data_IF_157384904495
#
_entry.id   IF_157384904495
#
_cell.length_a   1.000
_cell.length_b   1.000
_cell.length_c   1.000
_cell.angle_alpha   90.00
_cell.angle_beta   90.00
_cell.angle_gamma   90.00
#
_symmetry.space_group_name_H-M   'P 1'
#
loop_
_entity.id
_entity.type
_entity.pdbx_description
1 polymer ?
#
# COMPACT_ATOMS: atom_id res chain seq x y z
N UNK A 1 -10.39 0.00 -17.79
CA UNK A 1 -10.93 0.30 -16.50
C UNK A 1 -10.13 0.07 -15.45
N UNK A 2 -11.02 0.31 -14.44
CA UNK A 2 -9.40 0.10 -13.37
C UNK A 2 -9.54 -1.35 -12.68
N UNK A 3 -8.61 -2.29 -12.38
CA UNK A 3 -8.96 -3.47 -11.34
C UNK A 3 -8.42 -3.08 -9.96
N UNK A 4 -8.73 -3.53 -9.05
CA UNK A 4 -8.65 -4.19 -7.78
C UNK A 4 -8.10 -5.42 -7.40
N UNK A 5 -7.36 -5.84 -7.57
CA UNK A 5 -6.86 -7.06 -7.00
C UNK A 5 -6.81 -7.07 -5.46
N UNK A 6 -7.66 -7.83 -4.64
CA UNK A 6 -7.57 -7.76 -3.32
C UNK A 6 -7.65 -9.32 -2.87
N UNK A 7 -7.73 -9.50 -1.91
CA UNK A 7 -7.58 -10.93 -0.89
C UNK A 7 -8.38 -11.03 0.18
N UNK A 8 -8.94 -12.04 0.61
CA UNK A 8 -9.70 -12.50 1.90
C UNK A 8 -9.11 -12.77 2.90
N UNK A 9 -9.65 -11.90 4.91
CA UNK A 9 -9.13 -11.85 5.28
C UNK A 9 -8.56 -13.27 5.97
N UNK A 10 -7.41 -13.89 6.43
CA UNK A 10 -6.69 -15.26 6.84
C UNK A 10 -7.19 -15.61 8.14
N UNK A 11 -8.14 -16.73 8.70
CA UNK A 11 -7.99 -16.79 10.13
C UNK A 11 -6.92 -16.39 10.58
N UNK A 12 -5.65 -16.66 10.36
CA UNK A 12 -4.54 -16.73 11.07
C UNK A 12 -4.02 -14.94 11.56
N UNK A 13 -5.19 -14.29 10.95
CA UNK A 13 -4.42 -12.48 11.24
C UNK A 13 -4.31 -12.33 12.55
N UNK A 14 -4.60 -13.07 13.42
CA UNK A 14 -4.25 -12.60 14.70
C UNK A 14 -2.72 -13.17 14.78
N UNK A 15 -2.01 -13.76 13.80
CA UNK A 15 -0.47 -14.45 14.06
C UNK A 15 0.10 -13.23 13.10
N UNK A 16 -0.51 -12.19 12.60
CA UNK A 16 0.70 -11.24 11.76
C UNK A 16 1.72 -10.86 12.27
N UNK A 17 2.90 -10.17 11.93
CA UNK A 17 4.21 -9.71 11.51
C UNK A 17 3.68 -8.60 12.24
N UNK A 18 4.17 -7.70 13.31
CA UNK A 18 4.16 -6.26 13.95
C UNK A 18 5.44 -6.14 14.24
N UNK A 19 5.84 -5.06 13.91
CA UNK A 19 6.96 -3.93 14.20
C UNK A 19 7.09 -2.97 14.58
N UNK A 20 5.64 -1.96 14.79
CA UNK A 20 5.83 -0.99 16.05
C UNK A 20 4.43 -0.70 16.64
N UNK A 21 4.05 -1.82 16.29
CA UNK A 21 2.69 -2.05 17.38
C UNK A 21 3.09 -3.32 18.11
N UNK A 22 1.87 -2.74 19.39
CA UNK A 22 2.00 -3.91 20.08
C UNK A 22 0.71 -4.69 19.84
N UNK A 23 0.73 -6.04 19.90
CA UNK A 23 -0.05 -7.19 19.75
C UNK A 23 -1.54 -6.62 20.17
N UNK A 24 -2.77 -6.88 19.75
CA UNK A 24 -4.34 -6.46 20.45
C UNK A 24 -4.74 -7.53 19.59
N UNK A 25 -5.99 -7.85 20.45
CA UNK A 25 -7.35 -9.03 19.57
C UNK A 25 -7.70 -8.59 18.67
N UNK A 26 -7.40 -9.23 17.46
CA UNK A 26 -8.41 -9.00 16.17
C UNK A 26 -9.69 -9.76 16.50
N UNK A 27 -10.49 -8.63 16.12
CA UNK A 27 -11.96 -9.22 15.56
C UNK A 27 -11.94 -9.58 14.45
N UNK A 28 -12.28 -11.28 14.36
CA UNK A 28 -11.74 -11.77 12.41
C UNK A 28 -13.49 -11.46 11.97
N UNK A 29 -14.56 -11.53 12.41
CA UNK A 29 -15.75 -11.84 12.00
C UNK A 29 -16.02 -10.16 11.41
N UNK A 30 -15.31 -9.34 12.49
CA UNK A 30 -15.09 -7.63 11.79
C UNK A 30 -14.18 -7.37 11.54
N UNK A 31 -12.90 -7.63 11.36
CA UNK A 31 -12.10 -7.66 10.26
C UNK A 31 -12.29 -8.28 9.08
N UNK A 32 -13.16 -9.53 8.76
CA UNK A 32 -13.49 -9.55 7.61
C UNK A 32 -15.24 -8.96 6.45
N UNK A 33 -15.92 -8.02 7.71
CA UNK A 33 -16.93 -7.51 7.41
C UNK A 33 -16.33 -5.89 6.69
N UNK A 34 -15.04 -5.23 7.40
CA UNK A 34 -14.60 -4.48 7.12
C UNK A 34 -13.71 -4.45 5.94
N UNK A 35 -13.38 -5.28 5.61
CA UNK A 35 -12.40 -5.83 4.11
C UNK A 35 -13.39 -5.59 3.32
N UNK A 36 -14.96 -6.73 3.33
CA UNK A 36 -16.08 -6.47 2.28
C UNK A 36 -16.32 -5.14 2.12
N UNK A 37 -16.62 -3.86 3.31
CA UNK A 37 -16.67 -2.60 3.09
C UNK A 37 -16.05 -1.77 2.17
N UNK A 38 -14.58 -2.26 2.32
CA UNK A 38 -13.36 -1.67 1.61
C UNK A 38 -13.46 -1.96 0.26
N UNK A 39 -13.97 -3.24 -0.08
CA UNK A 39 -14.06 -3.99 -1.21
C UNK A 39 -15.36 -3.12 -2.35
N UNK A 40 -16.05 -2.79 -1.84
CA UNK A 40 -17.49 -2.61 -2.13
C UNK A 40 -16.84 -0.57 -2.24
N UNK A 41 -16.46 -0.17 -1.36
CA UNK A 41 -16.09 1.46 -1.29
C UNK A 41 -14.80 1.10 -3.28
N UNK A 42 -14.05 -0.18 -2.77
CA UNK A 42 -13.03 0.46 -4.34
C UNK A 42 -14.30 0.17 -5.75
N UNK A 43 -15.19 -0.77 -5.63
CA UNK A 43 -16.18 -1.03 -6.63
C UNK A 43 -17.24 0.54 -6.70
N UNK A 44 -16.85 1.15 -5.81
CA UNK A 44 -18.14 2.28 -6.07
C UNK A 44 -17.07 3.62 -6.44
N UNK A 45 -15.95 3.27 -6.52
CA UNK A 45 -14.93 4.29 -6.81
C UNK A 45 -14.38 3.89 -8.19
N UNK A 46 -15.25 3.29 -8.75
CA UNK A 46 -14.93 2.43 -10.18
C UNK A 46 -14.02 1.50 -10.75
N UNK A 47 -13.70 0.96 -9.41
CA UNK A 47 -12.34 -0.22 -10.09
C UNK A 47 -13.61 -1.94 -10.32
N UNK A 48 -13.36 -2.75 -11.29
CA UNK A 48 -13.84 -4.02 -11.03
C UNK A 48 -12.62 -4.34 -10.06
N UNK A 49 -13.62 -5.15 -8.77
CA UNK A 49 -12.71 -5.75 -7.85
C UNK A 49 -12.84 -7.21 -8.27
N UNK A 50 -11.35 -7.89 -8.00
CA UNK A 50 -10.98 -9.75 -8.14
C UNK A 50 -10.51 -9.77 -6.47
N UNK A 51 -11.39 -9.88 -5.96
CA UNK A 51 -10.83 -10.46 -4.55
C UNK A 51 -10.89 -12.48 -4.60
N UNK A 52 -9.26 -12.30 -3.85
CA UNK A 52 -8.67 -13.93 -4.26
C UNK A 52 -8.57 -14.65 -3.05
N UNK A 53 -9.28 -15.93 -3.01
CA UNK A 53 -9.14 -16.55 -1.42
C UNK A 53 -7.97 -16.23 -0.40
N UNK A 54 -8.79 -16.31 0.85
CA UNK A 54 -7.74 -16.07 2.06
C UNK A 54 -6.77 -16.83 1.94
N UNK A 55 -5.60 -16.86 2.60
CA UNK A 55 -4.55 -18.06 2.94
C UNK A 55 -4.48 -18.42 4.44
N UNK A 56 -5.23 -18.93 5.13
CA UNK A 56 -5.38 -19.30 6.23
C UNK A 56 -3.32 -19.36 6.67
N UNK A 57 -3.01 -20.31 6.55
CA UNK A 57 -1.43 -20.31 6.86
C UNK A 57 -0.66 -19.24 6.65
N UNK A 58 -0.83 -18.20 6.20
CA UNK A 58 -0.10 -16.95 5.55
C UNK A 58 -0.90 -15.99 6.28
N UNK A 59 -0.42 -15.38 7.51
CA UNK A 59 -1.76 -14.42 8.57
C UNK A 59 -1.60 -13.00 7.41
N UNK A 60 -0.83 -12.28 6.74
CA UNK A 60 -0.64 -11.09 6.06
C UNK A 60 -0.95 -11.15 5.30
N UNK A 61 -1.80 -12.11 4.40
CA UNK A 61 -1.57 -12.62 3.11
C UNK A 61 -2.36 -11.30 2.31
N UNK A 62 -3.62 -11.34 3.39
CA UNK A 62 -4.88 -10.21 3.44
C UNK A 62 -4.13 -8.74 2.72
N UNK A 63 -2.62 -8.33 3.20
CA UNK A 63 -1.94 -6.77 2.45
C UNK A 63 -1.39 -7.01 1.36
N UNK A 64 -1.96 -7.73 0.25
CA UNK A 64 -1.63 -7.87 -1.31
C UNK A 64 -0.21 -6.87 -1.81
N UNK A 65 -0.39 -5.66 -1.40
CA UNK A 65 0.10 -4.63 -1.84
C UNK A 65 1.36 -4.38 -1.76
N UNK A 66 2.05 -5.46 -0.24
CA UNK A 66 3.20 -5.38 -0.16
C UNK A 66 4.21 -6.48 -1.23
N UNK A 67 3.25 -7.64 -1.75
CA UNK A 67 3.65 -9.04 -2.75
C UNK A 67 4.07 -8.22 -3.96
N UNK A 68 3.34 -7.58 -4.63
CA UNK A 68 3.80 -6.97 -5.83
C UNK A 68 3.88 -5.41 -6.30
N UNK A 69 4.36 -4.79 -6.98
CA UNK A 69 3.74 -3.73 -7.54
C UNK A 69 3.13 -3.75 -9.33
N UNK A 70 2.25 -3.12 -9.58
CA UNK A 70 1.84 -2.90 -11.23
C UNK A 70 1.51 -1.71 -11.51
N UNK A 71 2.63 -2.10 -12.52
CA UNK A 71 2.93 -0.43 -13.84
C UNK A 71 2.08 -0.98 -15.18
N UNK A 72 1.60 0.27 -15.62
CA UNK A 72 1.13 0.02 -16.82
C UNK A 72 1.77 -1.30 -17.86
N UNK A 73 3.10 -1.18 -17.75
CA UNK A 73 3.58 -2.03 -18.99
C UNK A 73 4.25 -3.65 -18.02
N UNK A 74 4.23 -3.40 -16.80
CA UNK A 74 4.71 -4.97 -16.20
C UNK A 74 4.14 -5.13 -14.99
N UNK A 75 3.90 -5.78 -14.24
CA UNK A 75 3.86 -6.53 -12.75
C UNK A 75 5.33 -7.61 -12.24
N UNK A 76 5.90 -6.50 -11.10
CA UNK A 76 7.06 -6.99 -10.38
C UNK A 76 6.59 -7.56 -9.37
N UNK A 77 6.82 -8.81 -8.94
CA UNK A 77 6.69 -9.53 -7.97
C UNK A 77 7.88 -9.48 -6.93
N UNK A 78 7.54 -8.87 -5.57
CA UNK A 78 8.41 -8.75 -4.87
C UNK A 78 9.23 -9.78 -3.91
N UNK A 79 10.02 -9.43 -3.37
CA UNK A 79 10.66 -10.29 -2.24
C UNK A 79 10.60 -9.41 -1.27
N UNK A 80 9.50 -9.89 -0.19
CA UNK A 80 9.18 -9.64 1.33
C UNK A 80 10.27 -9.45 2.16
N UNK A 81 10.70 -8.29 2.78
CA UNK A 81 11.74 -8.20 3.59
C UNK A 81 11.18 -9.30 4.83
N UNK A 82 10.50 -9.48 5.25
CA UNK A 82 9.92 -10.61 6.32
C UNK A 82 9.87 -12.02 5.69
N UNK A 83 10.76 -12.55 5.87
CA UNK A 83 10.91 -14.07 5.40
C UNK A 83 9.29 -15.00 5.78
N UNK A 84 8.81 -14.73 6.64
CA UNK A 84 7.27 -15.23 7.02
C UNK A 84 6.68 -15.00 5.76
N UNK A 85 6.43 -13.93 4.97
CA UNK A 85 5.71 -13.71 4.46
C UNK A 85 6.08 -14.12 2.30
N UNK A 86 7.16 -14.36 2.07
CA UNK A 86 7.68 -14.54 1.00
C UNK A 86 6.91 -15.62 0.20
N UNK A 87 6.32 -16.45 0.92
CA UNK A 87 5.44 -17.14 0.25
C UNK A 87 3.99 -16.77 -0.18
N UNK A 88 3.47 -15.62 -0.22
CA UNK A 88 2.58 -15.12 -0.17
C UNK A 88 2.49 -14.74 -2.04
N UNK A 89 3.81 -14.50 -2.32
CA UNK A 89 4.29 -14.14 -3.67
C UNK A 89 3.67 -15.12 -4.59
N UNK A 90 3.81 -16.46 -4.57
CA UNK A 90 3.35 -17.15 -5.34
C UNK A 90 2.25 -17.56 -5.54
N UNK A 91 0.99 -16.35 -4.51
CA UNK A 91 -0.05 -16.67 -4.67
C UNK A 91 -0.47 -15.29 -5.59
N UNK A 92 -0.18 -14.12 -5.82
CA UNK A 92 -0.72 -13.00 -6.58
C UNK A 92 0.18 -13.23 -7.40
N UNK A 93 1.35 -14.08 -8.29
CA UNK A 93 1.94 -13.72 -9.60
C UNK A 93 0.92 -14.38 -10.78
N UNK A 94 0.02 -16.00 -10.44
CA UNK A 94 -1.03 -16.08 -11.35
C UNK A 94 -2.00 -15.17 -11.76
N UNK A 95 -2.23 -14.49 -10.90
CA UNK A 95 -3.65 -13.37 -10.66
C UNK A 95 -3.22 -12.23 -11.97
N UNK A 96 -1.87 -11.96 -11.95
CA UNK A 96 -1.05 -10.97 -11.96
C UNK A 96 -0.64 -10.71 -13.96
N UNK A 97 -0.64 -12.17 -13.48
CA UNK A 97 -0.26 -12.73 -15.40
C UNK A 97 -0.94 -12.71 -16.17
N UNK A 98 -2.37 -12.90 -15.78
CA UNK A 98 -3.72 -12.34 -16.74
C UNK A 98 -3.99 -11.17 -17.49
N UNK A 99 -2.97 -10.31 -16.84
CA UNK A 99 -2.69 -8.66 -17.15
C UNK A 99 -1.69 -7.93 -17.51
N UNK A 100 -0.27 -8.12 -17.09
CA UNK A 100 0.90 -7.65 -17.65
C UNK A 100 1.91 -8.81 -17.28
N UNK A 101 2.65 -8.94 -18.19
CA UNK A 101 3.85 -9.59 -17.72
C UNK A 101 4.56 -9.22 -16.73
N UNK A 102 4.87 -10.57 -15.80
CA UNK A 102 5.33 -10.27 -14.76
C UNK A 102 6.88 -10.83 -14.69
N UNK A 103 7.73 -10.40 -13.73
CA UNK A 103 8.71 -10.28 -13.44
C UNK A 103 9.26 -10.11 -11.52
N UNK A 104 10.23 -10.61 -11.44
CA UNK A 104 10.50 -11.04 -9.75
C UNK A 104 12.19 -10.31 -9.53
N UNK A 105 11.64 -9.81 -8.15
CA UNK A 105 12.87 -9.43 -6.99
C UNK A 105 13.35 -10.74 -6.75
N UNK A 106 15.06 -11.02 -7.18
CA UNK A 106 15.35 -11.93 -7.05
C UNK A 106 16.38 -11.47 -5.21
N UNK A 107 16.99 -12.63 -4.92
CA UNK A 107 17.76 -12.76 -4.23
C UNK A 107 19.19 -12.15 -3.78
N UNK A 108 19.68 -11.94 -3.27
CA UNK A 108 19.26 -11.39 -1.90
C UNK A 108 18.18 -9.89 -1.66
N UNK A 109 18.35 -9.73 -3.07
CA UNK A 109 17.19 -8.54 -2.71
C UNK A 109 16.02 -8.39 -1.44
N UNK A 110 15.53 -7.68 -1.22
CA UNK A 110 14.33 -7.44 -0.50
C UNK A 110 13.71 -6.12 -1.29
N UNK A 111 12.20 -5.94 -1.35
CA UNK A 111 11.40 -5.15 -1.62
C UNK A 111 10.11 -5.74 -0.86
N UNK A 112 9.83 -4.97 -0.21
CA UNK A 112 8.19 -4.71 -0.31
C UNK A 112 7.36 -3.57 -0.63
N UNK A 113 5.88 -3.98 -1.48
CA UNK A 113 5.10 -2.87 -2.09
C UNK A 113 4.78 -2.17 -1.58
N UNK A 114 4.65 -1.95 0.12
CA UNK A 114 4.41 -0.95 1.09
C UNK A 114 5.10 0.57 1.01
N UNK A 115 6.65 0.02 0.46
CA UNK A 115 7.33 0.51 0.25
C UNK A 115 7.66 1.50 -0.99
N UNK A 116 6.84 1.39 -1.99
CA UNK A 116 6.96 2.03 -3.20
C UNK A 116 5.56 2.93 -3.32
N UNK A 117 5.88 3.95 -3.39
CA UNK A 117 4.80 5.24 -3.86
C UNK A 117 5.57 5.28 -5.37
N UNK A 118 4.24 5.49 -6.39
CA UNK A 118 3.91 6.01 -7.62
C UNK A 118 3.77 7.36 -7.92
N UNK A 119 4.45 8.54 -8.25
CA UNK A 119 3.48 9.72 -8.89
C UNK A 119 3.90 10.13 -10.40
N UNK A 120 3.04 9.62 -10.96
CA UNK A 120 3.36 9.04 -12.37
C UNK A 120 4.34 8.44 -13.33
N UNK A 121 5.56 8.91 -13.51
CA UNK A 121 6.72 8.04 -13.94
C UNK A 121 8.11 7.78 -12.99
N UNK A 122 7.12 8.91 -11.81
CA UNK A 122 8.25 9.00 -10.90
C UNK A 122 7.82 8.10 -9.50
N UNK A 123 9.03 6.53 -9.19
CA UNK A 123 8.81 6.30 -8.41
C UNK A 123 9.67 6.07 -6.66
N UNK A 124 9.32 6.33 -6.03
CA UNK A 124 9.82 6.70 -4.83
C UNK A 124 9.92 5.38 -4.02
N UNK A 125 10.78 4.56 -3.37
CA UNK A 125 11.16 3.95 -2.35
C UNK A 125 11.69 3.90 -1.10
N UNK A 126 11.00 3.60 0.02
CA UNK A 126 11.72 3.77 1.37
C UNK A 126 12.51 3.15 1.66
N UNK A 127 13.84 3.43 2.71
CA UNK A 127 14.84 2.75 2.77
C UNK A 127 14.22 2.26 4.07
N UNK A 128 13.37 1.16 3.71
CA UNK A 128 12.81 0.78 5.56
C UNK A 128 13.92 -1.20 6.20
N UNK A 129 13.28 -0.99 6.88
CA UNK A 129 13.86 -2.45 7.33
C UNK A 129 13.21 -3.91 6.57
N UNK A 130 12.43 -3.46 5.88
CA UNK A 130 11.45 -4.32 4.56
C UNK A 130 12.21 -3.98 3.76
N UNK A 131 12.79 -2.93 2.94
CA UNK A 131 13.56 -2.82 1.54
C UNK A 131 14.88 -2.63 1.19
N UNK A 132 15.77 -3.11 0.72
CA UNK A 132 17.15 -2.93 0.76
C UNK A 132 17.57 -2.54 -0.44
N UNK A 133 18.56 -1.87 -0.30
CA UNK A 133 19.66 -1.21 -1.49
C UNK A 133 19.54 -2.12 -2.69
N UNK A 134 19.50 -3.33 -2.66
CA UNK A 134 19.52 -4.66 -3.77
C UNK A 134 18.25 -4.89 -4.33
N UNK A 135 17.41 -4.62 -3.51
CA UNK A 135 15.90 -4.44 -4.25
C UNK A 135 15.35 -2.51 -5.27
N UNK A 136 16.25 -2.40 -4.55
CA UNK A 136 15.72 -1.12 -4.98
C UNK A 136 16.79 -0.79 -6.33
N UNK A 137 17.63 -1.39 -6.92
CA UNK A 137 18.69 -1.23 -7.69
C UNK A 137 17.90 -2.40 -8.92
N UNK A 138 17.61 -3.58 -8.56
CA UNK A 138 16.56 -4.31 -9.22
C UNK A 138 15.36 -3.98 -9.73
N UNK A 139 14.58 -3.19 -8.94
CA UNK A 139 13.47 -2.06 -9.15
C UNK A 139 13.88 -1.21 -10.60
N UNK A 140 14.96 -0.32 -10.18
CA UNK A 140 15.58 0.61 -11.24
C UNK A 140 15.61 0.19 -12.69
N UNK A 141 16.70 -0.82 -12.16
CA UNK A 141 16.83 -1.53 -13.58
C UNK A 141 15.56 -2.11 -14.21
N UNK A 142 14.46 -2.93 -13.89
CA UNK A 142 13.21 -3.61 -14.66
C UNK A 142 12.52 -1.96 -15.12
N UNK A 143 12.28 -1.27 -14.40
CA UNK A 143 11.52 -0.48 -14.92
C UNK A 143 12.22 0.89 -15.37
N UNK A 144 13.22 0.93 -15.64
CA UNK A 144 14.10 1.83 -16.45
C UNK A 144 13.81 1.64 -18.23
N UNK A 145 13.83 0.51 -18.65
CA UNK A 145 13.54 0.64 -20.20
C UNK A 145 11.75 1.60 -20.09
N UNK A 146 11.10 1.49 -19.50
CA UNK A 146 9.65 1.95 -19.18
C UNK A 146 9.84 3.54 -19.36
N UNK A 147 10.62 4.05 -18.87
CA UNK A 147 10.90 5.49 -18.66
C UNK A 147 10.59 6.00 -17.16
N UNK A 148 10.51 4.92 -16.07
CA UNK A 148 10.66 5.12 -14.78
C UNK A 148 11.71 5.63 -14.20
N UNK A 149 11.65 6.95 -13.28
CA UNK A 149 12.91 6.87 -12.62
C UNK A 149 12.70 6.44 -11.25
N UNK A 150 13.63 5.91 -10.81
CA UNK A 150 13.16 5.38 -9.19
C UNK A 150 14.42 6.17 -8.09
N UNK A 151 13.85 6.53 -6.61
CA UNK A 151 14.52 7.54 -5.95
C UNK A 151 14.33 6.53 -4.88
N UNK A 152 15.27 6.70 -3.73
CA UNK A 152 15.08 6.12 -2.81
C UNK A 152 14.95 7.07 -1.82
N UNK A 153 14.08 6.93 -0.70
CA UNK A 153 14.28 8.15 0.56
C UNK A 153 14.71 7.76 1.57
N UNK A 154 15.06 8.47 2.22
CA UNK A 154 14.85 7.89 3.99
C UNK A 154 13.98 8.11 4.44
N UNK A 155 13.16 7.21 5.77
CA UNK A 155 11.82 6.97 6.25
C UNK A 155 12.42 6.82 8.11
N UNK A 156 11.82 7.04 9.03
CA UNK A 156 12.05 6.68 9.85
C UNK A 156 10.56 6.44 10.73
N UNK A 157 10.57 6.06 12.51
CA UNK A 157 9.46 6.13 12.96
C UNK A 157 8.13 5.16 12.46
N UNK A 158 8.24 4.46 10.65
CA UNK A 158 6.95 3.77 10.37
C UNK A 158 7.64 2.47 9.76
N UNK A 159 6.85 1.75 9.83
CA UNK A 159 6.99 0.11 8.85
C UNK A 159 7.08 0.71 7.22
N UNK A 160 6.33 1.02 6.76
CA UNK A 160 6.85 1.19 5.14
C UNK A 160 6.36 3.58 4.69
N UNK A 161 6.75 3.30 3.43
CA UNK A 161 7.12 4.62 2.94
C UNK A 161 5.41 5.12 2.85
N UNK A 162 4.63 4.48 2.08
CA UNK A 162 3.24 4.18 2.11
C UNK A 162 2.36 4.81 3.74
N UNK A 163 3.40 4.65 4.86
CA UNK A 163 2.68 4.88 6.18
C UNK A 163 2.47 6.19 6.23
N UNK A 164 4.07 6.67 5.77
CA UNK A 164 4.50 8.37 6.14
C UNK A 164 3.91 9.38 5.15
N UNK A 165 3.33 8.68 3.83
CA UNK A 165 3.48 9.45 2.71
C UNK A 165 2.04 8.15 1.29
N UNK A 166 1.44 9.39 1.15
CA UNK A 166 0.59 8.80 -0.49
C UNK A 166 0.26 9.71 -1.58
N UNK A 167 -0.21 9.58 -2.15
CA UNK A 167 -1.42 10.46 -3.21
C UNK A 167 -2.14 10.71 -2.65
N UNK A 168 -2.54 11.93 -2.46
CA UNK A 168 -4.04 11.96 -2.10
C UNK A 168 -4.75 12.64 -3.27
N UNK A 169 -4.44 13.55 -4.27
CA UNK A 169 -4.74 13.73 -5.75
C UNK A 169 -3.73 13.91 -6.81
N UNK A 170 -3.94 14.15 -7.77
CA UNK A 170 -2.96 14.58 -8.98
C UNK A 170 -2.31 15.26 -8.99
N UNK A 171 -0.99 15.33 -8.65
CA UNK A 171 0.14 16.20 -8.02
C UNK A 171 -0.28 16.43 -6.27
N UNK A 172 -0.26 15.79 -5.31
CA UNK A 172 -1.05 16.55 -4.17
C UNK A 172 -0.55 15.26 -3.67
N UNK A 173 0.07 15.47 -2.72
CA UNK A 173 0.70 14.04 -1.17
C UNK A 173 0.29 14.80 0.16
N UNK A 174 -0.37 13.41 0.98
CA UNK A 174 -0.51 13.65 2.20
C UNK A 174 0.26 12.80 2.29
N UNK A 175 1.21 14.18 3.88
CA UNK A 175 2.29 13.18 4.25
C UNK A 175 2.42 13.39 5.85
N UNK A 176 3.16 12.67 6.61
CA UNK A 176 3.40 12.68 7.61
C UNK A 176 5.15 13.32 8.36
N UNK A 177 5.08 14.81 7.95
CA UNK A 177 6.75 14.98 8.21
C UNK A 177 7.74 14.91 9.28
N UNK A 178 6.71 14.09 10.03
CA UNK A 178 7.73 13.49 11.64
C UNK A 178 8.76 12.14 10.71
N UNK A 179 7.83 11.21 10.14
CA UNK A 179 8.46 10.30 9.34
C UNK A 179 9.10 10.29 8.38
N UNK A 180 8.80 11.32 7.28
CA UNK A 180 9.50 11.47 5.80
C UNK A 180 9.49 13.12 5.78
N UNK A 181 10.45 13.29 5.17
CA UNK A 181 10.92 14.76 4.46
C UNK A 181 9.65 15.32 3.15
N UNK A 182 8.70 15.93 3.00
CA UNK A 182 7.89 16.31 1.46
C UNK A 182 8.66 16.66 0.51
N UNK A 183 9.96 17.08 0.96
CA UNK A 183 10.78 17.77 -0.50
C UNK A 183 11.28 17.05 -1.06
N UNK A 184 11.18 15.41 -0.94
CA UNK A 184 11.98 14.29 -1.56
C UNK A 184 10.93 14.10 -2.84
N UNK A 185 10.08 14.07 -2.50
CA UNK A 185 9.09 14.54 -3.38
C UNK A 185 8.48 15.51 -4.89
N UNK A 186 9.99 16.36 -4.95
CA UNK A 186 9.93 17.61 -5.59
C UNK A 186 8.28 18.22 -6.04
N UNK A 187 7.99 19.01 -6.45
CA UNK A 187 7.23 20.24 -6.72
C UNK A 187 5.38 19.45 -6.79
N UNK A 188 5.26 18.60 -5.73
CA UNK A 188 4.20 18.21 -5.41
C UNK A 188 3.79 18.67 -4.14
N UNK A 189 2.15 19.32 -3.92
CA UNK A 189 1.27 19.87 -2.76
C UNK A 189 1.53 19.22 -1.79
N UNK A 190 2.02 18.71 -0.28
CA UNK A 190 2.19 18.23 0.78
C UNK A 190 0.96 19.05 1.30
N UNK A 191 -0.06 18.07 1.89
CA UNK A 191 -0.91 18.22 2.69
C UNK A 191 -0.67 17.24 4.53
N UNK A 192 -0.26 18.07 5.43
CA UNK A 192 0.30 17.58 6.36
C UNK A 192 -0.72 16.94 6.81
N UNK A 193 -0.94 15.90 7.91
CA UNK A 193 -1.89 15.19 8.65
C UNK A 193 -2.01 15.71 9.96
N UNK A 194 -2.86 15.86 10.74
CA UNK A 194 -2.66 16.05 12.05
C UNK A 194 -1.56 15.40 12.73
N UNK A 195 -1.21 16.09 13.67
CA UNK A 195 0.26 15.59 14.27
C UNK A 195 -0.26 15.04 15.55
N UNK A 196 -1.89 15.08 16.12
CA UNK A 196 -2.12 13.71 16.71
C UNK A 196 -2.96 12.75 16.22
N UNK A 197 -2.97 12.69 15.35
CA UNK A 197 -2.94 11.48 14.32
C UNK A 197 -1.79 10.33 13.50
N UNK A 198 -1.24 10.30 13.97
CA UNK A 198 -0.03 10.26 13.14
C UNK A 198 0.06 8.98 12.21
N UNK A 199 -0.45 8.54 12.32
CA UNK A 199 -0.78 7.06 11.29
C UNK A 199 -1.65 7.43 10.41
N UNK A 200 -2.39 8.39 9.94
CA UNK A 200 -3.10 9.20 9.26
C UNK A 200 -3.20 9.27 7.70
N UNK A 201 -1.23 8.98 7.62
CA UNK A 201 -0.78 9.61 6.20
C UNK A 201 -1.55 8.36 5.15
N UNK A 202 -1.81 7.54 5.17
CA UNK A 202 -2.46 6.33 4.27
C UNK A 202 -3.60 6.69 3.55
N UNK A 203 -3.65 6.84 2.48
CA UNK A 203 -4.94 6.98 1.97
C UNK A 203 -4.82 6.60 0.52
N UNK A 204 -5.96 6.13 -0.10
CA UNK A 204 -5.78 5.03 -1.14
C UNK A 204 -6.50 5.64 -2.33
N UNK A 205 -6.11 6.45 -3.51
CA UNK A 205 -6.90 7.44 -4.79
C UNK A 205 -7.27 6.38 -5.49
N UNK A 206 -8.30 6.03 -5.97
CA UNK A 206 -8.92 5.60 -6.77
C UNK A 206 -10.36 6.27 -7.78
N UNK A 207 -10.14 6.73 -8.89
CA UNK A 207 -11.59 7.28 -9.33
C UNK A 207 -11.92 8.88 -9.56
N UNK A 208 -10.70 9.55 -8.56
CA UNK A 208 -10.84 10.91 -8.55
C UNK A 208 -11.25 10.94 -6.62
N UNK A 209 -11.25 9.89 -6.04
CA UNK A 209 -11.74 9.92 -4.90
C UNK A 209 -10.37 9.60 -4.23
N UNK A 210 -9.89 9.91 -2.42
CA UNK A 210 -9.17 9.62 -2.16
C UNK A 210 -10.11 8.57 -0.66
N UNK A 211 -10.35 6.99 -1.07
CA UNK A 211 -10.33 6.37 0.08
C UNK A 211 -9.58 5.97 1.47
N UNK A 212 -10.42 6.47 2.24
CA UNK A 212 -9.69 7.03 3.73
C UNK A 212 -10.19 6.69 4.93
N UNK A 213 -9.36 6.29 5.91
CA UNK A 213 -9.68 5.36 6.84
C UNK A 213 -10.79 6.35 8.02
N UNK A 214 -11.79 5.66 8.57
CA UNK A 214 -12.59 6.86 9.26
C UNK A 214 -11.97 6.98 10.66
N UNK A 215 -11.01 6.19 11.06
CA UNK A 215 -10.24 6.70 12.32
C UNK A 215 -9.66 7.96 12.69
N UNK A 216 -9.20 8.68 11.81
CA UNK A 216 -8.57 9.79 11.67
C UNK A 216 -9.38 11.02 11.12
N UNK A 217 -10.35 11.81 11.95
CA UNK A 217 -11.33 12.44 11.47
C UNK A 217 -10.27 13.70 11.17
N UNK A 218 -9.64 14.42 12.30
CA UNK A 218 -8.97 15.07 12.05
C UNK A 218 -7.93 15.81 10.56
N UNK A 219 -7.62 15.03 10.39
CA UNK A 219 -6.42 14.96 8.87
C UNK A 219 -7.38 14.63 7.78
N UNK A 220 -8.54 14.05 8.26
CA UNK A 220 -10.24 13.96 6.94
C UNK A 220 -10.72 15.56 6.77
N UNK A 221 -10.63 16.47 8.12
CA UNK A 221 -11.03 17.74 8.19
C UNK A 221 -9.67 18.41 7.21
N UNK A 222 -8.58 18.06 7.04
CA UNK A 222 -7.92 18.89 6.45
C UNK A 222 -7.73 18.49 5.16
N UNK A 223 -8.09 17.29 4.71
CA UNK A 223 -7.94 16.88 3.27
C UNK A 223 -9.33 17.07 2.72
N UNK A 224 -10.38 17.74 3.14
CA UNK A 224 -11.67 18.27 2.87
C UNK A 224 -11.82 19.44 2.45
N UNK A 225 -11.01 20.31 3.44
CA UNK A 225 -10.10 21.78 3.70
C UNK A 225 -9.66 22.00 2.12
N UNK A 226 -8.67 20.90 1.57
CA UNK A 226 -8.05 21.15 0.65
C UNK A 226 -8.52 20.82 -0.82
N UNK A 227 -9.76 20.46 -0.84
CA UNK A 227 -10.77 20.42 -1.85
C UNK A 227 -10.53 18.46 -2.61
N UNK A 228 -9.92 17.54 -1.78
CA UNK A 228 -10.07 16.63 -1.22
C UNK A 228 -11.55 15.48 -1.26
N UNK A 229 -11.91 14.67 -2.19
CA UNK A 229 -13.41 14.47 -1.95
C UNK A 229 -12.74 12.88 -1.43
N UNK A 230 -13.50 12.38 -0.26
CA UNK A 230 -13.48 11.25 0.75
C UNK A 230 -14.02 10.05 0.36
N UNK A 231 -14.18 9.48 0.56
CA UNK A 231 -14.83 7.84 0.77
C UNK A 231 -14.25 6.98 1.97
N UNK A 232 -15.30 7.44 3.25
CA UNK A 232 -14.49 6.74 3.93
C UNK A 232 -15.13 5.25 4.52
N UNK A 233 -14.07 5.04 5.13
CA UNK A 233 -14.01 3.24 5.28
C UNK A 233 -13.59 2.88 6.90
N UNK A 234 -14.20 2.03 7.72
CA UNK A 234 -13.50 1.31 8.52
C UNK A 234 -12.69 0.24 8.89
N UNK A 235 -11.08 0.39 8.69
CA UNK A 235 -10.39 -0.29 8.66
C UNK A 235 -9.83 -0.63 10.15
N UNK A 236 -10.05 -0.50 11.11
CA UNK A 236 -10.01 -0.33 12.77
C UNK A 236 -9.63 -2.08 13.17
N UNK A 237 -9.61 -3.24 12.52
CA UNK A 237 -9.49 -4.43 12.54
C UNK A 237 -8.06 -4.85 11.83
N UNK A 238 -8.30 -4.25 10.76
CA UNK A 238 -6.55 -4.21 10.01
C UNK A 238 -5.23 -3.21 10.64
N UNK A 239 -5.90 -2.91 11.25
CA UNK A 239 -4.95 -1.47 11.64
C UNK A 239 -4.27 -1.96 12.68
N UNK A 240 -4.82 -2.95 13.58
CA UNK A 240 -3.88 -3.60 14.60
C UNK A 240 -3.22 -4.71 14.47
N UNK A 241 -2.94 -5.42 12.79
CA UNK A 241 -2.34 -5.55 11.90
C UNK A 241 -1.12 -4.59 11.08
N UNK A 242 -1.31 -3.68 11.93
CA UNK A 242 -0.15 -2.69 11.38
C UNK A 242 -0.72 -2.00 9.86
N UNK A 243 -1.30 -2.79 9.29
CA UNK A 243 -2.08 -2.54 7.88
C UNK A 243 -2.85 -1.53 7.64
N UNK A 244 -3.30 -0.80 6.70
CA UNK A 244 -4.30 0.07 6.07
C UNK A 244 -4.74 0.35 4.84
N UNK A 245 -5.47 1.20 4.41
CA UNK A 245 -6.29 1.01 2.84
C UNK A 245 -5.37 0.76 1.64
N UNK A 246 -4.46 1.00 1.80
CA UNK A 246 -3.17 1.22 0.46
C UNK A 246 -3.07 -0.23 0.42
N UNK A 247 -2.60 -1.16 1.67
CA UNK A 247 -1.84 -2.74 1.72
C UNK A 247 -2.79 -3.80 1.36
N UNK A 248 -4.47 -3.37 1.42
CA UNK A 248 -5.30 -4.21 1.02
C UNK A 248 -5.36 -4.67 -0.28
N UNK A 249 -4.77 -3.67 -1.51
CA UNK A 249 -5.23 -4.02 -2.67
C UNK A 249 -4.14 -3.69 -4.02
N UNK A 250 -4.41 -3.57 -4.77
CA UNK A 250 -3.22 -3.76 -5.85
C UNK A 250 -4.36 -3.35 -6.97
N UNK A 251 -4.25 -1.71 -7.07
CA UNK A 251 -4.91 -0.90 -8.02
C UNK A 251 -3.99 -0.38 -9.33
N UNK A 252 -4.78 -0.78 -10.30
CA UNK A 252 -3.72 -0.81 -12.13
C UNK A 252 -5.32 -0.18 -12.85
N UNK A 253 -4.52 0.08 -13.87
CA UNK A 253 -5.49 0.15 -15.36
C UNK A 253 -5.04 -1.35 -15.90
N UNK A 254 -6.18 -1.73 -16.91
CA UNK A 254 -6.27 -3.10 -17.61
C UNK A 254 -5.52 -2.75 -18.86
#
# INVERSE_FOLDING_TARGET
MQIAITRGVSAGIAACELTHLERQPIDLPRARAQHRAYEEALARAGCRVESQPALDDLPDSVFVEDVAIVLDEIAIVTRPGADSRRPETAHIAPALSNYRRVTFIQPPGTLDGGDVLRLGRRIFVGRSGRSDESGIEQLRAVVWPYGYTVTAVPISGCLHLKSAVTEAAAGAVLVNPAWVDAAAFGAVRAIEIDPEEPYAANGLLVGGRLIYPEAFPRTRQRLEAAGIGIEPVDVSELQKAEGAVTCCSLVFSE
#
